data_IF_463635826060
#
_entry.id   IF_463635826060
#
_cell.length_a   1.000
_cell.length_b   1.000
_cell.length_c   1.000
_cell.angle_alpha   90.00
_cell.angle_beta   90.00
_cell.angle_gamma   90.00
#
_symmetry.space_group_name_H-M   'P 1'
#
loop_
_entity.id
_entity.type
_entity.pdbx_description
1 polymer ?
#
# COMPACT_ATOMS: atom_id res chain seq x y z
N UNK A 1 22.80 -12.45 13.22
CA UNK A 1 22.33 -12.29 11.62
C UNK A 1 21.46 -12.29 11.07
N UNK A 2 21.02 -11.43 11.20
CA UNK A 2 18.96 -10.75 10.46
C UNK A 2 18.99 -11.74 9.28
N UNK A 3 18.04 -12.69 9.21
CA UNK A 3 17.80 -13.19 8.37
C UNK A 3 17.60 -12.59 6.93
N UNK A 4 18.03 -12.84 5.87
CA UNK A 4 18.16 -12.27 4.47
C UNK A 4 16.60 -12.04 4.13
N UNK A 5 16.63 -10.97 3.62
CA UNK A 5 15.09 -10.82 3.03
C UNK A 5 15.11 -11.03 1.58
N UNK A 6 13.73 -12.13 1.37
CA UNK A 6 13.78 -12.84 0.01
C UNK A 6 13.41 -11.80 -1.20
N UNK A 7 12.77 -10.42 -0.91
CA UNK A 7 12.49 -9.31 -1.59
C UNK A 7 13.90 -8.21 -1.23
N UNK A 8 14.22 -7.70 -2.12
CA UNK A 8 15.14 -6.75 -2.55
C UNK A 8 14.61 -5.27 -2.46
N UNK A 9 13.74 -4.99 -3.25
CA UNK A 9 13.06 -3.68 -3.19
C UNK A 9 11.05 -4.22 -3.31
N UNK A 10 10.43 -3.37 -2.32
CA UNK A 10 9.00 -3.88 -2.56
C UNK A 10 8.17 -2.23 -2.26
N UNK A 11 6.72 -2.55 -2.57
CA UNK A 11 5.96 -1.54 -2.33
C UNK A 11 4.79 -2.17 -1.58
N UNK A 12 4.59 -1.47 -0.42
CA UNK A 12 3.66 -1.51 0.70
C UNK A 12 2.44 -0.29 0.74
N UNK A 13 1.59 -1.20 -0.13
CA UNK A 13 0.19 -0.89 0.04
C UNK A 13 -0.42 -0.88 1.40
N UNK A 14 -0.83 0.46 2.40
CA UNK A 14 -1.29 0.39 3.27
C UNK A 14 -2.95 1.01 2.87
N UNK A 15 -4.02 0.41 3.02
CA UNK A 15 -5.40 1.50 3.09
C UNK A 15 -5.18 2.81 4.22
N UNK A 16 -6.01 3.71 3.57
CA UNK A 16 -5.79 4.75 4.70
C UNK A 16 -7.27 4.52 5.86
N UNK A 17 -7.60 3.76 6.10
CA UNK A 17 -8.73 3.29 6.78
C UNK A 17 -7.58 2.68 7.78
N UNK A 18 -6.77 2.03 7.50
CA UNK A 18 -5.61 1.19 8.58
C UNK A 18 -5.24 2.15 9.59
N UNK A 19 -5.29 3.66 8.82
CA UNK A 19 -4.18 5.01 9.42
C UNK A 19 -5.61 5.22 10.98
N UNK A 20 -6.56 4.57 11.23
CA UNK A 20 -7.37 5.06 11.76
C UNK A 20 -7.50 4.77 13.31
N UNK A 21 -7.23 3.16 13.15
CA UNK A 21 -6.95 2.44 14.78
C UNK A 21 -7.85 2.35 14.90
N UNK A 22 -8.47 2.59 16.33
CA UNK A 22 -10.27 2.34 16.60
C UNK A 22 -10.91 4.14 16.48
N UNK A 23 -10.42 4.61 15.86
CA UNK A 23 -11.61 5.74 15.57
C UNK A 23 -12.09 5.66 14.63
N UNK A 24 -12.77 6.61 14.36
CA UNK A 24 -14.43 6.58 12.89
C UNK A 24 -13.44 7.18 12.24
N UNK A 25 -12.83 8.18 12.17
CA UNK A 25 -12.52 9.08 11.08
C UNK A 25 -10.84 9.72 11.49
N UNK A 26 -10.08 10.54 10.65
CA UNK A 26 -8.82 10.58 10.92
C UNK A 26 -7.34 9.93 10.84
N UNK A 27 -6.54 10.10 11.67
CA UNK A 27 -5.06 9.01 11.81
C UNK A 27 -4.87 8.92 13.41
N UNK A 28 -4.92 7.64 13.69
CA UNK A 28 -4.11 7.25 14.81
C UNK A 28 -2.83 7.18 14.82
N UNK A 29 -2.07 8.41 15.36
CA UNK A 29 -0.36 8.14 15.63
C UNK A 29 0.00 6.86 16.04
N UNK A 30 -0.81 6.60 17.23
CA UNK A 30 0.12 5.58 17.67
C UNK A 30 0.28 4.37 16.31
N UNK A 31 -0.87 3.93 15.48
CA UNK A 31 -0.86 3.29 14.55
C UNK A 31 0.25 3.58 13.33
N UNK A 32 0.31 4.90 12.81
CA UNK A 32 1.19 5.50 11.98
C UNK A 32 2.89 5.39 12.45
N UNK A 33 2.66 5.30 13.52
CA UNK A 33 4.12 5.09 14.28
C UNK A 33 4.70 3.59 14.28
N UNK A 34 3.36 2.76 14.24
CA UNK A 34 3.58 1.44 14.06
C UNK A 34 4.27 0.70 12.92
N UNK A 35 2.98 1.23 11.92
CA UNK A 35 3.79 1.24 10.67
C UNK A 35 4.84 1.90 10.01
N UNK A 36 5.28 2.51 10.77
CA UNK A 36 6.82 3.12 10.99
C UNK A 36 7.90 2.23 11.20
N UNK A 37 7.87 1.64 12.27
CA UNK A 37 8.00 0.99 12.32
C UNK A 37 8.63 -0.98 12.03
N UNK A 38 7.38 -0.98 11.38
CA UNK A 38 7.34 -2.67 10.86
C UNK A 38 8.13 -1.66 9.39
N UNK A 39 7.96 -0.72 8.72
CA UNK A 39 8.91 -0.03 7.70
C UNK A 39 10.38 0.09 8.00
N UNK A 40 10.60 0.63 9.60
CA UNK A 40 12.06 0.58 10.39
C UNK A 40 12.63 -0.66 10.46
N UNK A 41 11.83 -1.60 10.08
CA UNK A 41 12.58 -3.67 10.20
C UNK A 41 12.90 -3.82 9.03
N UNK A 42 11.85 -3.31 7.69
CA UNK A 42 12.10 -4.00 6.98
C UNK A 42 13.42 -3.47 5.85
N UNK A 43 14.13 -1.69 6.25
CA UNK A 43 14.93 -1.14 6.24
C UNK A 43 16.34 -1.83 6.27
N UNK A 44 16.14 -2.29 8.07
CA UNK A 44 17.13 -2.64 8.44
C UNK A 44 17.72 -4.18 8.11
N UNK A 45 16.74 -4.87 7.12
CA UNK A 45 17.30 -5.82 6.91
C UNK A 45 17.75 -5.32 4.94
N UNK A 46 17.88 -4.34 4.52
CA UNK A 46 18.38 -3.71 3.16
C UNK A 46 17.28 -3.55 2.76
N UNK A 47 16.39 -3.85 2.33
CA UNK A 47 15.17 -3.88 1.71
C UNK A 47 14.89 -1.85 1.33
N UNK A 48 14.50 -1.75 0.02
CA UNK A 48 14.29 -0.67 -0.63
C UNK A 48 12.72 -0.45 -0.23
N UNK A 49 12.21 0.80 0.55
CA UNK A 49 10.52 0.12 0.10
C UNK A 49 9.94 1.58 -0.18
N UNK A 50 8.89 1.51 -1.43
CA UNK A 50 7.92 2.31 -1.63
C UNK A 50 6.84 2.22 -0.63
N UNK A 51 5.99 3.18 -0.42
CA UNK A 51 4.62 3.44 -0.02
C UNK A 51 3.49 3.72 -0.42
N UNK A 52 2.64 3.22 -0.59
CA UNK A 52 0.87 4.23 -1.31
C UNK A 52 0.05 4.12 0.05
N UNK A 53 -0.27 4.88 0.91
CA UNK A 53 -1.14 5.09 1.68
C UNK A 53 -2.64 5.52 1.06
N UNK A 54 -3.93 5.06 1.18
CA UNK A 54 -4.99 5.11 0.53
C UNK A 54 -5.85 6.15 1.65
N UNK A 55 -6.80 7.19 1.01
CA UNK A 55 -7.16 8.46 1.62
C UNK A 55 -8.57 8.30 2.89
N UNK A 56 -9.30 6.91 2.66
CA UNK A 56 -10.33 6.21 2.96
C UNK A 56 -10.76 6.59 4.38
N UNK A 57 -9.50 6.91 5.44
CA UNK A 57 -9.96 7.95 6.58
C UNK A 57 -10.12 9.12 6.98
N UNK A 58 -10.06 9.66 5.87
CA UNK A 58 -9.87 11.58 5.95
C UNK A 58 -11.20 11.58 4.60
N UNK A 59 -11.11 10.91 3.41
CA UNK A 59 -12.40 10.96 2.64
C UNK A 59 -12.91 9.65 2.00
N UNK A 60 -14.06 9.56 1.69
CA UNK A 60 -14.42 8.43 1.29
C UNK A 60 -15.32 8.89 -0.10
N UNK A 61 -14.88 9.09 -0.95
CA UNK A 61 -16.06 9.79 -2.40
C UNK A 61 -16.59 8.84 -2.72
N UNK A 62 -17.02 7.84 -2.29
CA UNK A 62 -18.11 7.36 -2.92
C UNK A 62 -19.28 7.99 -2.32
N UNK A 63 -19.34 8.37 -0.91
CA UNK A 63 -20.08 8.71 -0.15
C UNK A 63 -20.79 10.15 -0.68
N UNK A 64 -19.93 11.04 -1.37
CA UNK A 64 -20.38 12.26 -2.32
C UNK A 64 -20.81 11.78 -3.32
N UNK A 65 -20.24 11.00 -4.51
CA UNK A 65 -20.91 10.52 -5.46
C UNK A 65 -21.91 10.09 -5.28
N UNK A 66 -22.68 9.00 -4.33
CA UNK A 66 -23.37 8.17 -4.08
C UNK A 66 -24.57 9.72 -3.89
N UNK A 67 -24.21 10.59 -3.21
CA UNK A 67 -25.08 11.95 -3.20
C UNK A 67 -25.73 12.89 -3.88
N UNK A 68 -25.35 12.49 -5.36
CA UNK A 68 -25.15 13.59 -6.64
C UNK A 68 -24.20 14.44 -6.94
N UNK A 69 -22.63 14.34 -5.99
CA UNK A 69 -21.76 15.21 -5.93
C UNK A 69 -20.93 14.42 -7.13
N UNK A 70 -20.35 15.17 -7.90
CA UNK A 70 -18.98 15.37 -9.25
C UNK A 70 -18.17 14.07 -8.80
N UNK A 71 -18.27 13.01 -9.28
CA UNK A 71 -16.89 12.29 -9.28
C UNK A 71 -15.85 12.60 -9.05
N UNK A 72 -15.31 13.46 -10.34
CA UNK A 72 -14.31 13.69 -10.17
C UNK A 72 -13.41 14.60 -9.11
N UNK A 73 -14.25 15.78 -8.72
CA UNK A 73 -14.00 16.73 -7.81
C UNK A 73 -13.66 15.22 -6.03
N UNK A 74 -14.87 14.59 -5.95
CA UNK A 74 -14.42 13.67 -5.42
C UNK A 74 -13.56 12.69 -5.35
N UNK A 75 -12.79 12.36 -6.38
CA UNK A 75 -11.47 11.59 -6.33
C UNK A 75 -10.36 12.78 -6.09
N UNK A 76 -10.60 13.69 -6.62
CA UNK A 76 -9.33 14.64 -6.47
C UNK A 76 -9.23 15.12 -4.77
N UNK A 77 -10.63 15.43 -4.05
CA UNK A 77 -10.37 15.38 -2.63
C UNK A 77 -10.18 13.63 -2.05
N UNK A 78 -10.52 12.42 -2.44
CA UNK A 78 -8.98 11.63 -2.49
C UNK A 78 -7.83 11.46 -2.10
N UNK A 79 -7.54 12.18 -3.65
CA UNK A 79 -6.14 12.05 -3.12
C UNK A 79 -5.47 13.36 -2.59
N UNK A 80 -6.21 14.44 -2.22
CA UNK A 80 -5.67 15.49 -1.36
C UNK A 80 -5.66 14.54 0.22
N UNK A 81 -6.78 13.61 0.32
CA UNK A 81 -6.60 12.83 1.91
C UNK A 81 -5.23 12.02 1.52
N UNK A 82 -5.01 11.50 0.62
CA UNK A 82 -3.16 10.47 0.67
C UNK A 82 -2.46 11.17 0.65
N UNK A 83 -2.45 12.63 0.10
CA UNK A 83 -1.30 13.54 0.77
C UNK A 83 -1.00 13.95 2.30
N UNK A 84 -2.26 14.05 3.08
CA UNK A 84 -2.04 14.38 4.26
C UNK A 84 -2.07 13.01 4.97
N UNK A 85 -1.72 11.88 4.41
CA UNK A 85 -1.74 10.74 5.03
C UNK A 85 -0.55 10.36 4.79
N UNK A 86 0.15 10.69 4.11
CA UNK A 86 1.50 10.26 3.21
C UNK A 86 1.97 11.47 4.08
N UNK A 87 1.92 12.61 4.49
CA UNK A 87 2.73 13.29 5.31
C UNK A 87 2.68 13.19 6.81
N UNK A 88 1.77 12.81 7.22
CA UNK A 88 1.59 12.32 8.98
C UNK A 88 2.76 10.75 8.83
N UNK A 89 2.23 9.76 7.72
CA UNK A 89 3.53 8.20 7.91
C UNK A 89 4.92 8.86 8.01
N UNK A 90 4.94 10.26 6.84
CA UNK A 90 6.68 10.50 6.60
C UNK A 90 7.05 11.11 8.05
N UNK A 91 6.12 12.20 8.55
CA UNK A 91 6.81 12.25 10.10
C UNK A 91 6.87 11.02 11.17
N UNK A 92 5.96 10.08 11.16
CA UNK A 92 5.89 9.24 12.03
C UNK A 92 7.89 7.98 11.30
N UNK A 93 8.00 8.22 10.41
CA UNK A 93 9.15 7.59 9.94
C UNK A 93 10.48 8.28 10.02
N UNK A 94 10.27 9.90 10.45
CA UNK A 94 11.37 10.79 10.71
C UNK A 94 11.28 10.41 12.54
N UNK A 95 10.69 10.38 13.01
CA UNK A 95 10.76 10.24 14.40
C UNK A 95 11.89 9.09 15.10
N UNK A 96 12.08 7.88 14.07
CA UNK A 96 12.68 6.85 14.01
C UNK A 96 13.73 7.25 13.29
N UNK A 97 14.48 7.74 13.05
CA UNK A 97 15.57 8.64 12.33
C UNK A 97 15.54 7.98 10.41
N UNK A 98 14.61 7.71 10.23
CA UNK A 98 14.11 7.45 9.03
C UNK A 98 13.73 8.33 7.75
N UNK A 99 15.33 8.41 6.83
CA UNK A 99 15.26 9.51 5.87
C UNK A 99 13.90 9.14 4.74
N UNK A 100 13.29 10.16 4.44
CA UNK A 100 12.20 9.65 3.88
C UNK A 100 11.84 11.04 2.91
N UNK A 101 11.59 10.58 1.81
CA UNK A 101 10.72 11.75 0.75
C UNK A 101 8.87 11.53 0.41
N UNK A 102 8.21 12.29 0.57
CA UNK A 102 6.47 12.37 -0.50
C UNK A 102 7.16 12.68 -1.73
N UNK A 103 6.69 11.81 -2.05
CA UNK A 103 6.68 12.12 -4.01
C UNK A 103 4.76 11.88 -4.44
N UNK A 104 4.17 13.56 -4.59
CA UNK A 104 2.96 13.33 -5.46
C UNK A 104 2.40 12.79 -6.77
N UNK A 105 1.82 12.66 -7.28
CA UNK A 105 1.59 12.37 -8.80
C UNK A 105 0.56 13.90 -8.86
N UNK A 106 0.54 14.66 -8.11
CA UNK A 106 -0.55 15.88 -8.31
C UNK A 106 0.62 16.97 -7.90
N UNK A 107 1.17 17.67 -8.71
CA UNK A 107 2.33 19.25 -8.39
C UNK A 107 2.07 19.56 -7.13
N UNK A 108 2.47 20.14 -6.12
CA UNK A 108 2.30 20.93 -5.10
C UNK A 108 3.90 21.34 -4.39
N UNK A 109 4.16 22.31 -5.10
CA UNK A 109 5.46 22.58 -4.89
C UNK A 109 5.99 23.09 -3.26
N UNK A 110 5.03 23.84 -2.68
CA UNK A 110 5.17 24.18 -1.27
C UNK A 110 4.83 22.89 -0.49
N UNK A 111 4.72 21.82 -0.79
CA UNK A 111 4.23 20.49 0.10
C UNK A 111 4.98 19.65 0.20
N UNK A 112 5.37 18.69 -1.46
CA UNK A 112 5.79 17.79 -1.33
C UNK A 112 6.49 17.53 -2.88
N UNK A 113 7.56 16.97 -2.86
CA UNK A 113 7.99 16.60 -4.62
C UNK A 113 6.89 15.79 -5.32
N UNK A 114 7.34 16.31 -6.55
CA UNK A 114 6.38 15.94 -7.31
C UNK A 114 7.14 14.54 -8.14
N UNK A 115 6.02 13.63 -8.12
CA UNK A 115 6.52 12.64 -8.64
C UNK A 115 7.17 12.60 -10.33
N UNK A 116 8.22 11.70 -10.64
CA UNK A 116 8.90 11.15 -11.51
C UNK A 116 9.39 9.39 -10.88
N UNK A 117 9.48 8.64 -11.97
CA UNK A 117 10.69 7.61 -11.78
C UNK A 117 11.79 7.59 -11.38
N UNK A 118 12.83 8.67 -12.25
CA UNK A 118 14.11 8.90 -12.13
C UNK A 118 14.66 9.43 -10.55
N UNK A 119 13.46 10.41 -10.05
CA UNK A 119 13.64 11.04 -8.52
C UNK A 119 13.41 9.91 -7.74
N UNK A 120 12.82 8.74 -7.78
CA UNK A 120 11.63 7.57 -7.23
C UNK A 120 13.38 6.39 -7.11
N UNK A 121 14.01 6.24 -8.18
CA UNK A 121 15.20 5.20 -8.30
C UNK A 121 16.36 6.32 -7.37
N UNK A 122 16.23 7.21 -7.78
CA UNK A 122 17.22 8.00 -6.58
C UNK A 122 17.24 8.30 -5.55
N UNK A 123 16.05 8.39 -4.94
CA UNK A 123 15.87 8.31 -3.77
C UNK A 123 16.10 6.73 -2.86
N UNK A 124 15.45 6.23 -3.85
CA UNK A 124 15.77 4.83 -2.99
C UNK A 124 17.33 4.23 -2.97
N UNK A 125 18.28 4.88 -3.57
CA UNK A 125 19.51 4.38 -3.78
C UNK A 125 20.44 4.88 -3.07
N UNK A 126 19.44 5.77 -2.20
CA UNK A 126 20.13 6.72 -1.07
C UNK A 126 19.60 5.72 0.03
N UNK A 127 18.77 4.93 -0.05
CA UNK A 127 18.20 4.27 1.08
C UNK A 127 17.30 5.05 1.76
N UNK A 128 16.46 5.75 1.36
CA UNK A 128 15.55 6.59 1.83
C UNK A 128 14.10 5.68 1.60
N UNK A 129 13.11 6.03 2.57
CA UNK A 129 11.85 5.51 2.05
C UNK A 129 11.33 6.47 1.49
N UNK A 130 10.60 5.95 0.25
CA UNK A 130 9.52 7.08 -0.73
C UNK A 130 7.70 6.50 -0.04
N UNK A 131 7.08 7.73 -0.27
CA UNK A 131 5.57 7.78 0.15
C UNK A 131 5.40 8.11 -1.17
N UNK A 132 4.54 7.65 -1.63
CA UNK A 132 3.82 8.13 -2.76
C UNK A 132 2.40 8.42 -2.90
N UNK A 133 1.81 9.71 -3.51
CA UNK A 133 0.60 10.08 -3.12
C UNK A 133 0.06 10.65 -4.13
N UNK A 134 -1.04 10.86 -3.98
CA UNK A 134 -1.93 11.37 -5.35
C UNK A 134 -2.42 10.34 -5.84
N UNK A 135 -2.60 9.38 -5.24
CA UNK A 135 -2.97 7.94 -6.16
C UNK A 135 -1.98 8.22 -7.69
N UNK A 136 -2.86 7.88 -8.81
CA UNK A 136 -2.44 7.58 -10.35
C UNK A 136 -2.17 9.49 -10.98
N UNK A 137 -2.88 10.40 -9.55
CA UNK A 137 -3.12 11.33 -10.15
C UNK A 137 -4.14 11.63 -11.11
N UNK A 138 -4.92 10.41 -11.62
CA UNK A 138 -6.23 10.32 -12.22
C UNK A 138 -7.28 10.31 -11.76
N UNK A 139 -8.87 10.91 -12.06
CA UNK A 139 -9.71 10.51 -11.19
C UNK A 139 -10.09 8.64 -11.60
N UNK A 140 -10.92 8.17 -11.40
CA UNK A 140 -11.39 6.96 -11.25
C UNK A 140 -10.53 5.54 -11.73
N UNK A 141 -9.25 6.18 -10.76
CA UNK A 141 -8.40 4.86 -10.17
C UNK A 141 -8.57 4.59 -8.98
N UNK A 142 -8.22 3.90 -8.46
CA UNK A 142 -8.26 3.53 -6.61
C UNK A 142 -6.79 3.38 -6.40
N UNK A 143 -6.57 3.25 -4.85
CA UNK A 143 -5.06 3.32 -4.58
C UNK A 143 -4.26 2.03 -4.90
N UNK A 144 -4.96 1.06 -5.00
CA UNK A 144 -4.86 -0.16 -5.22
C UNK A 144 -4.03 0.03 -7.01
N UNK A 145 -4.56 0.45 -7.74
CA UNK A 145 -4.26 0.94 -9.13
C UNK A 145 -3.14 1.70 -9.19
N UNK A 146 -2.95 2.37 -8.37
CA UNK A 146 -1.61 3.67 -7.99
C UNK A 146 -0.46 2.70 -7.30
N UNK A 147 -1.01 1.65 -6.72
CA UNK A 147 0.08 1.27 -6.19
C UNK A 147 0.81 -0.13 -6.85
N UNK A 148 -0.12 -0.58 -7.67
CA UNK A 148 0.38 -1.80 -9.04
C UNK A 148 1.24 -0.70 -10.42
N UNK A 149 0.90 0.67 -10.49
CA UNK A 149 1.05 1.78 -11.38
C UNK A 149 2.95 1.85 -10.60
N UNK A 150 3.13 2.59 -9.06
CA UNK A 150 3.98 3.20 -8.65
C UNK A 150 5.41 1.67 -8.39
N UNK A 151 4.91 0.60 -8.33
CA UNK A 151 5.62 -0.83 -8.33
C UNK A 151 6.05 -0.97 -9.54
N UNK A 152 5.66 -1.14 -10.54
CA UNK A 152 5.96 -1.16 -12.04
C UNK A 152 7.10 -0.09 -12.03
N UNK A 153 6.80 1.03 -11.45
CA UNK A 153 7.88 2.30 -12.16
C UNK A 153 8.81 2.03 -11.80
N UNK A 154 8.88 1.74 -9.77
CA UNK A 154 10.48 1.80 -9.13
C UNK A 154 10.98 -0.07 -9.40
N UNK A 155 9.98 -0.62 -10.23
CA UNK A 155 10.89 -1.99 -10.26
C UNK A 155 10.29 -2.56 -9.27
N UNK A 156 9.75 -2.45 -8.28
CA UNK A 156 9.23 -3.55 -7.24
C UNK A 156 9.31 -5.00 -7.22
N UNK A 157 10.08 -5.91 -6.44
CA UNK A 157 9.77 -7.23 -6.63
C UNK A 157 8.29 -8.16 -6.43
N UNK A 158 7.85 -7.07 -5.29
CA UNK A 158 6.26 -7.56 -4.88
C UNK A 158 5.73 -6.31 -4.65
N UNK A 159 4.04 -6.65 -4.71
CA UNK A 159 3.25 -5.05 -3.42
C UNK A 159 2.84 -6.33 -2.63
N UNK A 160 3.13 -5.55 -1.30
CA UNK A 160 3.05 -6.04 -0.12
C UNK A 160 1.62 -5.11 0.26
N UNK A 161 0.17 -6.12 0.43
CA UNK A 161 -0.93 -5.09 0.52
C UNK A 161 -1.26 -5.53 2.04
N UNK A 162 -1.49 -4.69 2.45
CA UNK A 162 -1.73 -4.40 3.72
C UNK A 162 -3.38 -4.22 4.01
N UNK A 163 -3.89 -5.85 5.13
CA UNK A 163 -5.21 -5.47 4.90
C UNK A 163 -5.43 -6.04 6.58
N UNK A 164 -6.68 -5.62 6.78
CA UNK A 164 -7.68 -5.97 8.02
C UNK A 164 -7.86 -7.66 8.57
N UNK A 165 -7.22 -8.41 7.53
CA UNK A 165 -7.35 -9.37 7.21
C UNK A 165 -6.01 -10.77 6.63
N UNK A 166 -5.41 -11.13 7.37
CA UNK A 166 -4.23 -12.24 7.41
C UNK A 166 -4.18 -12.82 5.96
N UNK A 167 -4.88 -12.33 4.73
CA UNK A 167 -4.62 -13.34 3.51
C UNK A 167 -6.03 -13.17 2.46
N UNK A 168 -6.21 -13.80 1.42
CA UNK A 168 -7.42 -13.69 0.88
C UNK A 168 -8.38 -15.45 1.01
N UNK A 169 -9.60 -14.82 1.30
CA UNK A 169 -10.63 -15.86 1.77
C UNK A 169 -11.54 -16.06 0.19
N UNK A 170 -11.60 -17.01 0.21
CA UNK A 170 -13.22 -17.62 -0.34
C UNK A 170 -14.06 -17.08 0.10
N UNK A 171 -14.67 -16.12 0.97
CA UNK A 171 -15.70 -15.76 1.54
C UNK A 171 -15.46 -15.01 2.71
N UNK A 172 -15.84 -13.71 2.96
CA UNK A 172 -15.92 -12.81 3.92
C UNK A 172 -15.58 -13.26 4.93
N UNK A 173 -14.64 -13.65 6.30
CA UNK A 173 -14.28 -14.45 7.31
C UNK A 173 -15.00 -13.84 8.63
N UNK A 174 -15.01 -12.55 8.22
CA UNK A 174 -16.38 -12.06 9.30
C UNK A 174 -17.51 -12.59 9.20
N UNK A 175 -18.24 -13.00 8.56
CA UNK A 175 -19.69 -13.56 8.07
C UNK A 175 -20.01 -14.63 7.71
N UNK A 176 -18.90 -15.27 6.92
CA UNK A 176 -19.05 -16.53 6.57
C UNK A 176 -17.79 -17.66 7.56
N UNK A 177 -18.49 -18.34 8.62
CA UNK A 177 -17.47 -19.21 9.48
C UNK A 177 -17.06 -20.71 8.06
N UNK A 178 -17.21 -20.75 7.46
CA UNK A 178 -16.41 -21.45 6.75
C UNK A 178 -15.46 -20.96 5.72
N UNK A 179 -15.46 -19.87 5.58
CA UNK A 179 -14.26 -19.31 4.72
C UNK A 179 -12.98 -20.02 5.03
N UNK A 180 -12.20 -20.07 3.71
CA UNK A 180 -11.03 -20.66 4.14
C UNK A 180 -10.05 -19.62 2.94
N UNK A 181 -8.88 -19.70 4.03
CA UNK A 181 -7.62 -18.63 3.25
C UNK A 181 -7.03 -19.56 2.47
N UNK A 182 -6.83 -18.90 1.55
CA UNK A 182 -5.67 -19.30 0.56
C UNK A 182 -4.24 -19.00 0.80
N UNK A 183 -3.43 -20.07 0.44
CA UNK A 183 -1.83 -19.61 0.54
C UNK A 183 -1.40 -19.26 -0.63
N UNK A 184 -1.75 -19.51 -1.64
CA UNK A 184 -1.47 -19.21 -3.25
C UNK A 184 -2.57 -19.23 -4.34
N UNK A 185 -2.48 -18.63 -5.13
CA UNK A 185 -3.20 -18.35 -6.45
C UNK A 185 -2.44 -17.42 -7.62
N UNK A 186 -2.84 -17.52 -8.28
CA UNK A 186 -2.24 -16.84 -9.35
C UNK A 186 -3.14 -15.78 -10.47
N UNK A 187 -2.47 -14.70 -10.43
CA UNK A 187 -3.35 -13.43 -10.99
C UNK A 187 -4.78 -13.57 -11.72
N UNK A 188 -4.76 -14.44 -12.72
CA UNK A 188 -5.98 -14.83 -13.14
C UNK A 188 -6.92 -15.83 -12.81
N UNK A 189 -6.49 -16.55 -11.51
CA UNK A 189 -7.69 -17.23 -10.41
C UNK A 189 -8.31 -16.05 -9.62
N UNK A 190 -7.41 -15.23 -9.28
CA UNK A 190 -8.50 -14.01 -8.80
C UNK A 190 -9.04 -12.98 -9.69
N UNK A 191 -8.89 -12.87 -10.85
CA UNK A 191 -9.71 -12.25 -11.45
C UNK A 191 -11.16 -13.19 -12.45
N UNK A 192 -10.76 -14.16 -12.50
CA UNK A 192 -11.48 -15.40 -12.56
C UNK A 192 -12.52 -15.94 -11.70
N UNK A 193 -12.19 -15.95 -10.12
CA UNK A 193 -13.05 -16.21 -9.30
C UNK A 193 -13.40 -14.72 -8.60
N UNK A 194 -13.99 -13.33 -8.96
CA UNK A 194 -14.28 -12.16 -8.51
C UNK A 194 -13.41 -12.36 -7.25
N UNK A 195 -12.18 -12.45 -6.30
CA UNK A 195 -11.66 -12.61 -5.19
C UNK A 195 -11.77 -11.02 -5.18
N UNK A 196 -12.28 -10.25 -3.90
CA UNK A 196 -11.86 -9.14 -4.08
C UNK A 196 -10.51 -8.59 -3.35
N UNK A 197 -9.60 -8.93 -3.70
CA UNK A 197 -7.84 -8.29 -3.67
C UNK A 197 -7.70 -6.79 -3.62
N UNK A 198 -7.67 -6.52 -4.76
CA UNK A 198 -7.58 -5.09 -5.47
C UNK A 198 -8.66 -5.10 -6.48
N UNK A 199 -8.51 -3.42 -7.13
CA UNK A 199 -9.60 -3.28 -8.16
C UNK A 199 -8.76 -3.91 -9.02
N UNK A 200 -9.76 -4.31 -10.53
CA UNK A 200 -9.64 -5.47 -11.64
C UNK A 200 -7.95 -4.58 -12.44
N UNK A 201 -7.88 -3.27 -12.54
CA UNK A 201 -6.79 -2.73 -13.24
C UNK A 201 -5.97 -2.65 -12.41
N UNK A 202 -5.83 -2.44 -11.65
CA UNK A 202 -4.71 -3.36 -10.31
C UNK A 202 -3.96 -4.68 -10.60
N UNK A 203 -4.63 -5.49 -10.61
CA UNK A 203 -4.43 -6.96 -10.61
C UNK A 203 -3.73 -7.12 -11.93
N UNK A 204 -4.80 -6.53 -13.03
CA UNK A 204 -4.06 -6.79 -14.77
C UNK A 204 -2.89 -6.11 -14.51
N UNK A 205 -2.37 -4.70 -14.56
CA UNK A 205 -1.08 -4.18 -14.01
C UNK A 205 -0.19 -5.14 -13.37
N UNK A 206 -0.23 -5.75 -12.57
CA UNK A 206 0.52 -6.21 -11.73
C UNK A 206 1.11 -7.60 -12.68
N UNK A 207 -0.41 -8.30 -13.12
CA UNK A 207 -0.24 -9.77 -13.97
C UNK A 207 0.56 -9.24 -15.11
N UNK A 208 0.51 -8.17 -16.06
CA UNK A 208 1.42 -7.73 -17.43
C UNK A 208 3.16 -7.55 -16.66
N UNK A 209 3.13 -6.92 -15.15
CA UNK A 209 4.78 -6.66 -15.33
C UNK A 209 5.20 -8.05 -14.32
N UNK A 210 4.63 -9.07 -14.11
CA UNK A 210 5.21 -10.28 -13.26
C UNK A 210 5.19 -9.86 -11.86
N UNK A 211 4.17 -9.10 -11.05
CA UNK A 211 4.83 -8.48 -10.29
C UNK A 211 3.90 -8.95 -9.17
N UNK A 212 4.25 -9.89 -7.80
CA UNK A 212 3.49 -10.96 -6.83
C UNK A 212 2.57 -10.00 -6.39
N UNK A 213 2.19 -10.18 -5.80
CA UNK A 213 1.01 -9.76 -4.91
C UNK A 213 0.77 -10.48 -3.36
N UNK A 214 1.19 -9.53 -2.77
CA UNK A 214 1.35 -10.61 -1.17
C UNK A 214 0.46 -9.73 -0.39
N UNK A 215 -0.97 -10.70 0.30
CA UNK A 215 -1.80 -10.37 1.10
C UNK A 215 -1.58 -10.91 2.37
N UNK A 216 -1.51 -10.00 3.47
CA UNK A 216 -0.97 -9.92 4.56
C UNK A 216 -1.86 -8.68 5.53
N UNK A 217 -2.07 -9.65 7.06
CA UNK A 217 -2.72 -8.38 7.80
C UNK A 217 -1.52 -7.44 8.30
N UNK A 218 -1.79 -6.25 8.25
CA UNK A 218 -1.26 -4.77 8.56
C UNK A 218 -0.96 -5.10 10.07
N UNK A 219 -1.79 -5.59 10.66
CA UNK A 219 -1.85 -5.04 12.53
C UNK A 219 -1.03 -6.28 13.40
N UNK A 220 -0.81 -7.44 12.70
CA UNK A 220 0.61 -8.14 13.20
C UNK A 220 1.95 -7.40 13.43
N UNK A 221 2.32 -7.36 14.23
CA UNK A 221 3.52 -6.50 14.56
C UNK A 221 4.61 -7.70 14.59
N UNK A 222 5.79 -7.21 13.89
CA UNK A 222 6.52 -8.12 12.65
C UNK A 222 6.53 -8.63 11.60
N UNK A 223 4.94 -9.19 11.61
CA UNK A 223 4.20 -9.66 10.12
C UNK A 223 5.00 -9.16 9.11
N UNK A 224 5.23 -7.94 8.52
CA UNK A 224 5.88 -7.68 7.51
C UNK A 224 7.14 -8.44 7.27
N UNK A 225 7.72 -7.75 8.65
CA UNK A 225 9.99 -8.25 8.48
C UNK A 225 9.58 -10.01 8.21
N UNK A 226 8.09 -10.43 9.22
CA UNK A 226 8.57 -12.41 8.52
C UNK A 226 8.16 -12.67 7.71
N UNK A 227 7.13 -12.21 6.46
CA UNK A 227 6.80 -12.16 5.32
C UNK A 227 8.17 -12.10 4.74
N UNK A 228 8.98 -10.71 4.52
CA UNK A 228 10.03 -10.22 3.87
C UNK A 228 10.78 -11.19 4.04
N UNK A 229 11.29 -12.44 5.03
CA UNK A 229 12.09 -13.21 4.91
C UNK A 229 11.89 -14.85 4.75
N UNK A 230 10.20 -14.60 4.39
CA UNK A 230 9.79 -15.97 3.88
C UNK A 230 9.13 -16.74 4.87
N UNK A 231 8.87 -16.05 5.85
CA UNK A 231 7.59 -16.51 7.14
C UNK A 231 6.48 -15.93 7.06
N UNK A 232 5.70 -15.78 8.28
CA UNK A 232 4.62 -15.07 8.03
C UNK A 232 3.15 -16.03 7.56
N UNK A 233 2.08 -14.94 8.18
CA UNK A 233 0.99 -15.66 7.41
C UNK A 233 0.51 -14.23 6.36
N UNK A 234 0.57 -15.51 5.05
CA UNK A 234 0.08 -14.11 3.56
C UNK A 234 -0.53 -14.85 2.60
N UNK A 235 -1.58 -14.48 1.61
CA UNK A 235 -1.66 -15.49 0.65
C UNK A 235 -0.70 -14.36 -0.06
N UNK A 236 0.18 -15.21 -1.16
CA UNK A 236 1.24 -14.87 -2.17
C UNK A 236 0.12 -15.18 -3.82
N UNK A 237 -0.01 -14.03 -4.48
CA UNK A 237 -0.93 -13.51 -5.96
C UNK A 237 0.60 -13.97 -6.68
N UNK A 238 0.56 -14.74 -7.11
CA UNK A 238 1.63 -15.30 -8.82
C UNK A 238 2.15 -16.35 -9.62
N UNK A 239 2.05 -16.04 -10.34
CA UNK A 239 2.09 -16.51 -11.91
C UNK A 239 3.39 -17.43 -12.38
N UNK A 240 4.14 -17.33 -11.25
CA UNK A 240 5.38 -18.07 -10.63
C UNK A 240 5.63 -19.09 -9.80
#
# INVERSE_FOLDING_TARGET
MSAKPIYKRVLLKASGEALMGSQGFGIDVAVADRIASDIAEARAMGVEVGVVVGGGNIFRGVAVASKGGDRVTGDHMGMLATIINALALATSLRKLDIDTVVLSAIAMPEICESFSQRATLYHLSLGRVVIFAGGTGNPFFTTDSAAALRAAEMGAEAIFKGTQVDGIYSADPKKDPLATRFDRLTHSAVLEKGLAVMDVAAVALARENAIPIVVFSIHEKGGFADILTGGGRATIVSDS
#
